data_IF_704039360603
#
_entry.id   IF_704039360603
#
_cell.length_a   1.000
_cell.length_b   1.000
_cell.length_c   1.000
_cell.angle_alpha   90.00
_cell.angle_beta   90.00
_cell.angle_gamma   90.00
#
_symmetry.space_group_name_H-M   'P 1'
#
loop_
_entity.id
_entity.type
_entity.pdbx_description
1 polymer ?
#
# COMPACT_ATOMS: atom_id res chain seq x y z
N UNK A 1 -7.75 -46.97 54.58
CA UNK A 1 -8.43 -48.29 52.82
C UNK A 1 -7.92 -47.76 52.27
N UNK A 2 -7.38 -49.43 51.55
CA UNK A 2 -6.58 -49.25 50.59
C UNK A 2 -7.94 -49.13 49.54
N UNK A 3 -7.99 -48.54 48.25
CA UNK A 3 -8.73 -49.18 47.50
C UNK A 3 -7.50 -49.03 45.66
N UNK A 4 -7.54 -49.75 45.20
CA UNK A 4 -6.96 -50.21 44.04
C UNK A 4 -8.01 -49.74 42.80
N UNK A 5 -7.59 -48.71 41.75
CA UNK A 5 -8.08 -48.03 40.65
C UNK A 5 -7.74 -49.23 39.63
N UNK A 6 -8.55 -49.94 38.66
CA UNK A 6 -7.98 -50.72 37.41
C UNK A 6 -7.80 -50.36 36.33
N UNK A 7 -6.75 -50.43 35.67
CA UNK A 7 -6.47 -49.54 34.05
C UNK A 7 -7.78 -50.40 33.58
N UNK A 8 -8.09 -49.50 32.16
CA UNK A 8 -8.77 -50.40 31.14
C UNK A 8 -7.95 -49.41 30.01
N UNK A 9 -7.03 -50.35 28.74
CA UNK A 9 -6.67 -49.53 28.11
C UNK A 9 -7.17 -49.97 26.40
N UNK A 10 -8.08 -49.08 26.13
CA UNK A 10 -8.92 -49.51 24.53
C UNK A 10 -7.62 -49.53 23.54
N UNK A 11 -7.22 -50.64 23.06
CA UNK A 11 -6.59 -50.42 22.11
C UNK A 11 -7.52 -50.43 20.83
N UNK A 12 -7.60 -49.57 19.86
CA UNK A 12 -8.21 -49.37 18.33
C UNK A 12 -7.43 -49.93 17.19
N UNK A 13 -7.85 -51.05 16.75
CA UNK A 13 -7.24 -51.75 15.81
C UNK A 13 -7.79 -51.12 14.41
N UNK A 14 -7.28 -49.88 13.51
CA UNK A 14 -8.18 -49.70 12.10
C UNK A 14 -7.13 -51.34 10.96
N UNK A 15 -8.48 -51.86 10.37
CA UNK A 15 -8.83 -52.33 9.31
C UNK A 15 -8.60 -51.83 8.10
N UNK A 16 -7.65 -52.10 7.08
CA UNK A 16 -7.67 -51.72 6.16
C UNK A 16 -8.22 -53.00 5.21
N UNK A 17 -9.22 -52.44 4.05
CA UNK A 17 -9.36 -53.69 3.33
C UNK A 17 -9.17 -53.18 1.85
N UNK A 18 -8.56 -53.60 1.09
CA UNK A 18 -8.33 -53.37 -0.46
C UNK A 18 -9.26 -54.11 -0.66
N UNK A 19 -10.17 -53.16 -1.76
CA UNK A 19 -10.81 -53.99 -3.28
C UNK A 19 -10.20 -54.87 -4.32
N UNK A 20 -9.86 -55.29 -4.81
CA UNK A 20 -9.54 -55.72 -5.83
C UNK A 20 -9.67 -55.42 -7.24
N UNK A 21 -8.89 -54.94 -8.13
CA UNK A 21 -9.14 -53.91 -9.53
C UNK A 21 -9.52 -55.22 -10.45
N UNK A 22 -10.54 -54.71 -11.19
CA UNK A 22 -10.75 -55.71 -12.45
C UNK A 22 -9.68 -55.40 -13.32
N UNK A 23 -9.41 -57.10 -13.94
CA UNK A 23 -8.76 -57.15 -15.09
C UNK A 23 -9.03 -56.78 -16.28
N UNK A 24 -8.58 -55.92 -17.13
CA UNK A 24 -9.46 -55.52 -18.38
C UNK A 24 -8.76 -56.38 -19.38
N UNK A 25 -9.82 -56.87 -20.16
CA UNK A 25 -9.21 -58.20 -21.21
C UNK A 25 -8.67 -57.08 -22.24
N UNK A 26 -7.69 -58.00 -22.82
CA UNK A 26 -7.06 -57.63 -24.02
C UNK A 26 -7.48 -57.94 -24.95
N UNK A 27 -8.24 -57.35 -25.73
CA UNK A 27 -9.21 -57.13 -26.84
C UNK A 27 -8.71 -56.45 -28.18
N UNK A 28 -7.75 -57.35 -29.29
CA UNK A 28 -6.82 -56.66 -30.28
C UNK A 28 -7.87 -56.17 -31.65
N UNK A 29 -8.42 -55.53 -31.35
CA UNK A 29 -9.22 -54.99 -32.76
C UNK A 29 -8.80 -53.82 -33.37
N UNK A 30 -8.57 -54.39 -34.50
CA UNK A 30 -7.78 -54.26 -35.65
C UNK A 30 -8.76 -52.92 -36.45
N UNK A 31 -8.52 -51.98 -36.39
CA UNK A 31 -9.13 -50.82 -36.48
C UNK A 31 -8.37 -49.67 -37.67
N UNK A 32 -8.86 -50.06 -38.98
CA UNK A 32 -8.85 -49.13 -40.21
C UNK A 32 -8.22 -48.26 -39.63
N UNK A 33 -7.09 -47.39 -40.26
CA UNK A 33 -6.49 -46.28 -40.24
C UNK A 33 -7.27 -45.34 -41.26
N UNK A 34 -8.74 -44.62 -40.81
CA UNK A 34 -8.91 -43.81 -41.79
C UNK A 34 -8.42 -42.29 -40.95
N UNK A 35 -7.24 -41.86 -42.66
CA UNK A 35 -6.58 -40.35 -42.47
C UNK A 35 -7.57 -39.34 -41.92
N UNK A 36 -7.49 -39.33 -40.46
CA UNK A 36 -8.00 -37.99 -40.03
C UNK A 36 -7.48 -36.68 -40.32
N UNK A 37 -8.10 -35.71 -41.52
CA UNK A 37 -7.74 -34.44 -41.63
C UNK A 37 -6.90 -34.11 -40.21
N UNK A 38 -6.13 -32.92 -39.88
CA UNK A 38 -5.78 -33.24 -38.43
C UNK A 38 -6.16 -31.60 -38.60
N UNK A 39 -7.82 -31.81 -38.25
CA UNK A 39 -8.35 -30.42 -37.39
C UNK A 39 -7.19 -29.48 -36.53
N UNK A 40 -6.62 -28.43 -36.98
CA UNK A 40 -5.56 -27.93 -36.39
C UNK A 40 -6.58 -27.14 -35.10
N UNK A 41 -6.52 -27.84 -33.92
CA UNK A 41 -7.40 -27.88 -32.55
C UNK A 41 -6.96 -26.63 -32.06
N UNK A 42 -7.17 -25.17 -32.20
CA UNK A 42 -7.02 -23.99 -31.82
C UNK A 42 -6.71 -24.40 -30.07
N UNK A 43 -5.20 -24.68 -29.72
CA UNK A 43 -5.04 -24.45 -28.42
C UNK A 43 -5.39 -23.00 -27.72
N UNK A 44 -6.44 -22.88 -26.92
CA UNK A 44 -6.78 -21.74 -26.48
C UNK A 44 -5.49 -20.88 -25.91
N UNK A 45 -4.96 -19.85 -26.39
CA UNK A 45 -4.27 -18.90 -25.43
C UNK A 45 -4.33 -18.96 -24.07
N UNK A 46 -3.66 -19.02 -23.40
CA UNK A 46 -3.94 -18.53 -22.09
C UNK A 46 -4.21 -17.02 -21.37
N UNK A 47 -4.96 -17.30 -20.79
CA UNK A 47 -5.03 -15.71 -20.33
C UNK A 47 -4.29 -15.35 -19.49
N UNK A 48 -3.57 -13.90 -20.00
CA UNK A 48 -2.33 -13.85 -18.92
C UNK A 48 -2.70 -12.22 -18.17
N UNK A 49 -3.10 -12.39 -17.01
CA UNK A 49 -4.02 -11.40 -16.39
C UNK A 49 -2.64 -10.18 -15.80
N UNK A 50 -1.68 -10.24 -16.32
CA UNK A 50 -0.54 -9.22 -16.32
C UNK A 50 -0.16 -8.61 -17.74
N UNK A 51 -1.20 -9.12 -19.28
CA UNK A 51 -1.02 -8.36 -20.39
C UNK A 51 -1.14 -6.80 -20.28
N UNK A 52 -0.23 -6.14 -20.33
CA UNK A 52 -0.66 -4.47 -20.44
C UNK A 52 -0.23 -4.05 -18.88
N UNK A 53 0.34 -4.57 -17.70
CA UNK A 53 0.36 -4.06 -16.76
C UNK A 53 1.62 -3.00 -16.50
N UNK A 54 1.22 -1.99 -16.24
CA UNK A 54 2.55 -1.19 -15.88
C UNK A 54 2.67 -1.22 -14.62
N UNK A 55 3.48 -1.69 -13.70
CA UNK A 55 4.07 -1.59 -12.68
C UNK A 55 5.03 -0.04 -12.23
N UNK A 56 5.81 0.29 -12.89
CA UNK A 56 6.72 1.37 -12.81
C UNK A 56 5.78 2.70 -12.32
N UNK A 57 5.89 3.87 -11.75
CA UNK A 57 5.40 5.18 -12.08
C UNK A 57 5.99 5.89 -12.97
N UNK A 58 4.93 6.31 -14.56
CA UNK A 58 5.24 6.69 -15.82
C UNK A 58 5.68 8.40 -15.14
N UNK A 59 6.90 8.44 -16.28
CA UNK A 59 7.24 9.80 -15.70
C UNK A 59 7.53 10.55 -16.92
N UNK A 60 7.11 11.86 -17.51
CA UNK A 60 6.63 11.86 -18.92
C UNK A 60 8.18 13.02 -19.13
N UNK A 61 8.31 12.79 -20.32
CA UNK A 61 9.22 13.26 -21.13
C UNK A 61 10.10 14.83 -21.00
N UNK A 62 8.98 15.98 -20.21
CA UNK A 62 8.98 16.64 -19.73
C UNK A 62 10.01 17.11 -18.91
N UNK A 63 10.50 15.82 -17.87
CA UNK A 63 11.40 15.83 -16.99
C UNK A 63 13.33 15.09 -17.76
N UNK A 64 14.07 15.67 -17.87
CA UNK A 64 15.60 15.94 -18.13
C UNK A 64 16.04 14.53 -17.62
N UNK A 65 17.08 14.10 -18.42
CA UNK A 65 17.55 13.06 -17.46
C UNK A 65 18.27 13.43 -15.83
N UNK A 66 18.34 14.25 -15.35
CA UNK A 66 18.76 14.40 -13.98
C UNK A 66 17.47 14.63 -13.21
N UNK A 67 16.88 14.99 -13.88
CA UNK A 67 14.99 15.49 -13.05
C UNK A 67 14.45 13.66 -13.14
N UNK A 68 14.12 13.03 -14.15
CA UNK A 68 13.99 12.09 -14.10
C UNK A 68 14.67 10.96 -13.55
N UNK A 69 16.20 10.95 -13.07
CA UNK A 69 16.92 9.84 -11.77
C UNK A 69 16.40 10.42 -10.47
N UNK A 70 16.54 11.68 -10.32
CA UNK A 70 15.82 11.94 -9.00
C UNK A 70 14.52 11.46 -8.59
N UNK A 71 13.07 11.85 -9.58
CA UNK A 71 12.16 11.45 -9.47
C UNK A 71 11.80 9.89 -9.31
N UNK A 72 12.93 9.16 -10.15
CA UNK A 72 13.00 7.93 -10.04
C UNK A 72 12.82 7.06 -8.86
N UNK A 73 14.07 7.64 -8.14
CA UNK A 73 14.33 6.89 -6.78
C UNK A 73 13.46 7.74 -5.55
N UNK A 74 12.76 9.08 -6.06
CA UNK A 74 11.67 9.61 -5.35
C UNK A 74 10.70 8.53 -4.85
N UNK A 75 9.81 7.96 -6.19
CA UNK A 75 9.44 6.96 -6.62
C UNK A 75 9.42 5.73 -5.98
N UNK A 76 10.45 5.18 -5.96
CA UNK A 76 10.73 4.12 -5.34
C UNK A 76 10.65 4.17 -3.99
N UNK A 77 11.47 5.04 -3.46
CA UNK A 77 11.23 5.52 -1.76
C UNK A 77 10.01 5.56 -1.54
N UNK A 78 8.95 6.10 -2.40
CA UNK A 78 7.35 5.91 -1.78
C UNK A 78 6.96 4.73 -1.80
N UNK A 79 7.11 3.81 -2.59
CA UNK A 79 6.87 2.53 -2.66
C UNK A 79 7.39 1.81 -1.51
N UNK A 80 8.65 2.25 -0.89
CA UNK A 80 9.30 1.48 0.13
C UNK A 80 8.01 2.30 1.62
N UNK A 81 7.94 3.11 1.46
CA UNK A 81 7.73 4.11 2.41
C UNK A 81 5.97 3.20 2.77
N UNK A 82 4.76 3.26 1.54
CA UNK A 82 3.99 2.63 1.79
C UNK A 82 3.99 1.13 1.91
N UNK A 83 4.67 0.71 1.39
CA UNK A 83 5.03 -0.87 1.29
C UNK A 83 4.99 -1.52 3.55
N UNK A 84 6.19 -0.31 3.50
CA UNK A 84 6.16 -0.51 5.22
C UNK A 84 5.63 -0.04 6.14
N UNK A 85 4.77 0.46 5.65
CA UNK A 85 3.53 1.13 6.24
C UNK A 85 2.27 0.36 6.45
N UNK A 86 1.95 -0.23 5.29
CA UNK A 86 1.24 -1.66 4.78
C UNK A 86 1.90 -2.57 5.58
N UNK A 87 2.43 -3.12 5.50
CA UNK A 87 3.25 -4.44 6.50
C UNK A 87 3.11 -4.71 7.87
N UNK A 88 3.66 -3.20 8.43
CA UNK A 88 2.94 -2.63 9.91
C UNK A 88 2.08 -3.01 9.96
N UNK A 89 0.55 -2.56 9.23
CA UNK A 89 -0.81 -2.51 9.59
C UNK A 89 -1.34 -4.37 9.45
N UNK A 90 -0.55 -4.86 8.34
CA UNK A 90 -0.26 -6.24 8.58
C UNK A 90 -0.27 -7.40 9.61
N UNK A 91 1.27 -6.83 10.83
CA UNK A 91 2.23 -7.36 11.15
C UNK A 91 0.94 -7.19 12.23
N UNK A 92 0.49 -5.97 12.98
CA UNK A 92 0.51 -5.50 14.30
C UNK A 92 -1.34 -5.39 14.25
N UNK A 93 -1.84 -4.77 13.62
CA UNK A 93 -3.50 -4.39 13.66
C UNK A 93 -3.28 -3.78 14.54
N UNK A 94 -4.54 -4.06 14.87
CA UNK A 94 -5.19 -3.20 16.00
C UNK A 94 -4.30 -3.21 17.38
N UNK A 95 -3.53 -3.92 17.54
CA UNK A 95 -2.58 -3.92 18.66
C UNK A 95 -1.44 -2.95 18.58
N UNK A 96 -0.76 -2.46 17.42
CA UNK A 96 0.16 -1.27 16.86
C UNK A 96 -0.23 0.07 17.55
N UNK A 97 0.14 0.87 18.69
CA UNK A 97 0.01 2.01 19.27
C UNK A 97 -0.45 2.96 18.01
N UNK A 98 0.58 2.74 17.10
CA UNK A 98 0.19 3.77 15.98
C UNK A 98 -0.51 3.71 15.36
N UNK A 99 -1.28 2.78 14.96
CA UNK A 99 -2.57 2.26 14.26
C UNK A 99 -3.51 2.79 15.04
N UNK A 100 -3.81 2.47 16.36
CA UNK A 100 -4.52 3.16 17.51
C UNK A 100 -4.28 4.42 17.79
N UNK A 101 -3.52 5.58 17.25
CA UNK A 101 -3.04 6.86 17.23
C UNK A 101 -4.07 7.61 16.00
N UNK A 102 -3.36 6.89 14.66
CA UNK A 102 -4.00 7.22 13.52
C UNK A 102 -5.18 7.34 13.25
N UNK A 103 -5.73 5.67 13.15
CA UNK A 103 -7.05 5.39 12.90
C UNK A 103 -7.75 4.87 13.94
N UNK A 104 -7.49 5.71 14.83
CA UNK A 104 -8.22 5.97 16.22
C UNK A 104 -8.20 4.81 17.34
N UNK A 105 -9.08 4.60 18.12
CA UNK A 105 -9.58 3.94 18.95
C UNK A 105 -10.95 4.32 19.26
N UNK A 106 -11.39 5.41 19.18
CA UNK A 106 -12.93 6.39 18.82
C UNK A 106 -13.66 5.82 20.38
N UNK A 107 -14.13 6.91 21.01
CA UNK A 107 -15.07 6.98 21.87
C UNK A 107 -16.93 6.60 20.98
N UNK A 108 -16.71 5.42 21.10
CA UNK A 108 -17.75 4.46 20.64
C UNK A 108 -18.77 5.08 21.68
N UNK A 109 -20.22 5.23 20.57
CA UNK A 109 -21.70 5.48 21.36
C UNK A 109 -21.96 4.89 22.50
N UNK A 110 -21.54 5.28 23.95
CA UNK A 110 -21.54 5.07 25.15
C UNK A 110 -20.49 4.50 25.92
N UNK A 111 -19.17 5.09 25.29
CA UNK A 111 -17.85 5.11 26.04
C UNK A 111 -16.89 4.00 25.47
N UNK A 112 -17.55 3.39 24.08
CA UNK A 112 -16.72 1.74 24.11
C UNK A 112 -15.72 2.22 23.08
N UNK A 113 -14.46 1.89 23.24
CA UNK A 113 -13.35 2.26 22.20
C UNK A 113 -13.57 1.55 21.18
N UNK A 114 -13.75 1.91 20.03
CA UNK A 114 -14.21 1.48 18.50
C UNK A 114 -12.92 1.69 17.67
N UNK A 115 -11.73 1.00 17.66
CA UNK A 115 -10.75 1.20 16.31
C UNK A 115 -11.59 0.98 15.05
N UNK A 116 -11.31 1.87 14.26
CA UNK A 116 -11.71 2.12 12.93
C UNK A 116 -11.03 0.52 11.82
N UNK A 117 -11.66 -0.06 10.90
CA UNK A 117 -11.13 -1.29 9.98
C UNK A 117 -10.06 -0.67 9.40
N UNK A 118 -8.81 -1.53 9.96
CA UNK A 118 -7.83 -0.70 8.97
C UNK A 118 -7.52 -1.20 7.68
N UNK A 119 -8.71 -1.80 7.03
CA UNK A 119 -9.05 -2.46 5.85
C UNK A 119 -8.70 -1.12 4.72
N UNK A 120 -9.53 0.06 5.25
CA UNK A 120 -9.21 1.25 4.27
C UNK A 120 -7.56 1.75 3.89
N UNK A 121 -6.65 2.02 5.12
CA UNK A 121 -5.43 2.49 4.75
C UNK A 121 -4.91 1.60 4.26
N UNK A 122 -4.82 0.13 4.83
CA UNK A 122 -3.98 -1.50 3.98
C UNK A 122 -4.59 -1.20 2.57
N UNK A 123 -5.64 -0.82 2.05
CA UNK A 123 -6.07 -0.87 1.00
C UNK A 123 -5.73 0.10 -0.26
N UNK A 124 -5.53 1.28 0.73
CA UNK A 124 -4.76 2.59 -0.24
C UNK A 124 -2.91 2.34 -0.17
N UNK A 125 -2.59 2.16 0.69
CA UNK A 125 -0.70 1.34 0.71
C UNK A 125 -0.49 0.15 -0.42
N UNK A 126 -1.52 -0.64 -0.20
CA UNK A 126 -1.32 -1.81 -1.39
C UNK A 126 -1.52 -1.45 -2.91
N UNK A 127 -2.40 -0.68 -2.82
CA UNK A 127 -2.40 -0.04 -4.17
C UNK A 127 -1.47 1.02 -4.83
N UNK A 128 -0.99 1.55 -3.66
CA UNK A 128 0.41 2.38 -4.26
C UNK A 128 1.69 1.52 -4.31
N UNK A 129 1.61 0.34 -3.67
CA UNK A 129 2.62 -0.59 -3.88
C UNK A 129 2.25 -1.12 -4.98
N UNK A 130 1.92 -1.71 -5.40
CA UNK A 130 0.65 -2.98 -6.13
C UNK A 130 -0.13 -2.94 -7.45
N UNK A 131 -0.61 -1.33 -7.55
CA UNK A 131 -1.67 -1.32 -8.40
C UNK A 131 -0.70 -1.01 -9.93
N UNK A 132 -1.66 -1.23 -10.95
CA UNK A 132 -1.25 -1.32 -12.52
C UNK A 132 -1.35 0.95 -12.34
N UNK A 133 -0.17 1.26 -12.57
CA UNK A 133 0.15 2.54 -12.82
C UNK A 133 0.09 3.20 -14.44
N UNK A 134 -0.22 2.58 -15.34
CA UNK A 134 -0.11 2.95 -16.44
C UNK A 134 -0.87 4.23 -17.69
N UNK A 135 -1.66 4.83 -16.40
CA UNK A 135 -2.62 5.72 -16.69
C UNK A 135 -1.99 7.32 -16.05
N UNK A 136 -1.35 6.92 -14.52
CA UNK A 136 -0.94 8.11 -14.52
C UNK A 136 0.58 8.30 -14.36
N UNK A 137 0.28 9.63 -14.82
CA UNK A 137 2.46 10.17 -14.90
C UNK A 137 2.35 11.32 -14.24
N UNK A 138 3.45 11.65 -14.07
CA UNK A 138 4.76 12.74 -13.38
C UNK A 138 4.87 13.54 -14.09
N UNK A 139 4.84 14.91 -14.11
CA UNK A 139 6.17 15.85 -14.88
C UNK A 139 6.63 16.55 -14.59
N UNK A 140 7.59 17.18 -15.16
CA UNK A 140 8.24 18.66 -14.61
C UNK A 140 8.34 20.09 -15.39
N UNK A 141 7.49 19.50 -16.58
CA UNK A 141 6.85 20.85 -16.92
C UNK A 141 5.60 21.13 -16.43
N UNK A 142 5.17 22.20 -16.02
CA UNK A 142 4.19 22.91 -15.79
C UNK A 142 2.89 23.70 -16.94
N UNK A 143 2.07 22.64 -17.11
CA UNK A 143 0.90 23.12 -18.58
C UNK A 143 0.09 23.96 -17.66
N UNK A 144 -0.65 24.20 -16.44
CA UNK A 144 -0.92 25.16 -15.47
C UNK A 144 -0.67 25.92 -15.33
N UNK A 145 0.64 26.23 -15.20
CA UNK A 145 1.29 27.21 -14.68
C UNK A 145 0.83 27.70 -13.27
N UNK A 146 0.72 26.90 -12.64
CA UNK A 146 0.45 26.63 -11.19
C UNK A 146 1.45 26.59 -10.43
N UNK A 147 2.86 26.12 -10.54
CA UNK A 147 4.20 26.66 -9.81
C UNK A 147 4.39 27.82 -9.70
N UNK A 148 4.17 29.18 -10.89
CA UNK A 148 4.87 30.40 -10.97
C UNK A 148 3.51 30.50 -10.18
N UNK A 149 2.33 30.53 -10.40
CA UNK A 149 1.60 31.33 -9.28
C UNK A 149 1.62 31.04 -8.02
N UNK A 150 2.24 30.09 -6.99
CA UNK A 150 1.94 29.48 -5.78
C UNK A 150 3.63 29.83 -4.86
N UNK A 151 3.90 30.91 -4.58
CA UNK A 151 4.93 30.86 -3.38
C UNK A 151 5.70 29.78 -3.39
N UNK A 152 6.74 29.27 -2.92
CA UNK A 152 6.80 27.75 -2.20
C UNK A 152 6.34 26.26 -3.32
N UNK A 153 5.35 26.41 -3.54
CA UNK A 153 4.68 25.09 -4.43
C UNK A 153 5.64 24.26 -4.65
N UNK A 154 5.92 23.09 -4.44
CA UNK A 154 6.89 22.12 -4.82
C UNK A 154 6.14 20.96 -5.65
N UNK A 155 4.86 21.49 -6.47
CA UNK A 155 4.11 20.56 -7.25
C UNK A 155 2.64 20.48 -6.86
N UNK A 156 1.76 20.29 -8.36
CA UNK A 156 0.81 19.81 -7.51
C UNK A 156 0.19 19.22 -8.56
N UNK A 157 -1.00 18.59 -8.50
CA UNK A 157 -2.20 17.86 -8.96
C UNK A 157 -2.73 18.54 -10.22
N UNK A 158 -3.49 17.71 -11.38
CA UNK A 158 -3.58 18.67 -12.21
C UNK A 158 -5.22 18.53 -12.20
N UNK A 159 -5.55 18.08 -11.41
CA UNK A 159 -7.38 18.01 -10.85
C UNK A 159 -7.65 17.46 -12.33
N UNK A 160 -8.98 19.06 -12.54
CA UNK A 160 -10.25 18.34 -13.70
C UNK A 160 -8.98 18.78 -15.43
N UNK A 161 -7.95 19.23 -15.28
CA UNK A 161 -7.35 19.40 -16.69
C UNK A 161 -6.88 18.28 -16.62
N UNK A 162 -6.35 17.52 -15.93
CA UNK A 162 -5.38 16.15 -16.26
C UNK A 162 -5.35 15.02 -14.48
N UNK A 163 -6.90 14.45 -14.94
CA UNK A 163 -7.18 13.69 -13.17
C UNK A 163 -5.71 12.47 -13.16
N UNK A 164 -5.23 12.48 -13.81
CA UNK A 164 -4.15 11.13 -13.45
C UNK A 164 -2.61 11.88 -13.99
N UNK A 165 -2.40 12.77 -13.87
CA UNK A 165 -1.21 13.86 -14.12
C UNK A 165 -0.92 14.29 -12.64
N UNK A 166 0.41 14.64 -12.08
CA UNK A 166 0.99 15.39 -11.11
C UNK A 166 2.41 16.29 -11.72
N UNK A 167 2.09 17.40 -11.25
CA UNK A 167 3.37 18.18 -11.82
C UNK A 167 4.25 18.25 -10.33
N UNK A 168 5.30 18.31 -10.69
CA UNK A 168 6.96 18.19 -9.64
C UNK A 168 7.51 19.55 -10.34
N UNK A 169 7.05 20.69 -9.18
CA UNK A 169 8.05 22.07 -9.42
C UNK A 169 9.39 22.31 -9.14
N UNK A 170 10.13 22.91 -9.14
CA UNK A 170 11.61 23.33 -8.62
C UNK A 170 11.90 22.79 -7.73
N UNK A 171 10.67 23.67 -6.80
CA UNK A 171 11.99 23.42 -4.76
C UNK A 171 11.22 22.25 -4.53
N UNK A 172 10.94 21.02 -4.95
CA UNK A 172 11.17 19.59 -4.72
C UNK A 172 12.24 19.22 -4.93
N UNK A 173 13.08 19.54 -6.19
CA UNK A 173 14.68 19.06 -6.67
C UNK A 173 15.79 19.59 -5.53
N UNK A 174 15.12 20.84 -5.12
CA UNK A 174 16.00 21.42 -3.75
C UNK A 174 15.78 21.28 -2.61
N UNK A 175 14.75 21.47 -2.03
CA UNK A 175 14.26 20.83 -0.68
C UNK A 175 14.01 19.97 -0.10
N UNK A 176 13.08 18.98 -0.95
CA UNK A 176 12.86 17.93 -0.31
C UNK A 176 14.42 16.78 0.12
N UNK A 177 14.07 16.20 1.21
CA UNK A 177 15.15 15.20 1.82
C UNK A 177 14.78 13.75 1.19
N UNK A 178 15.97 12.76 1.52
CA UNK A 178 15.46 11.43 1.15
C UNK A 178 15.19 10.72 2.12
N UNK A 179 14.17 9.19 2.01
CA UNK A 179 13.91 8.62 3.14
C UNK A 179 14.88 8.42 4.29
N UNK A 180 16.38 8.23 3.51
CA UNK A 180 17.24 7.36 4.62
C UNK A 180 17.93 8.75 5.26
N UNK A 181 17.34 9.53 5.97
CA UNK A 181 17.63 10.96 6.26
C UNK A 181 16.18 11.42 7.43
N UNK A 182 15.53 10.13 7.57
CA UNK A 182 14.46 10.32 8.36
C UNK A 182 15.27 10.39 9.68
N UNK A 183 14.69 11.09 11.00
CA UNK A 183 15.35 11.45 12.18
C UNK A 183 16.63 11.75 12.64
N UNK A 184 17.16 12.10 11.12
CA UNK A 184 17.94 13.45 10.88
C UNK A 184 18.15 14.33 10.97
N UNK A 185 19.16 15.28 11.20
CA UNK A 185 19.10 17.11 11.08
C UNK A 185 17.95 17.14 11.97
N UNK A 186 17.51 16.97 12.81
CA UNK A 186 16.57 17.58 13.22
C UNK A 186 15.22 17.33 13.11
N UNK A 187 14.93 16.72 12.33
CA UNK A 187 13.61 16.30 11.77
C UNK A 187 12.87 15.30 12.69
N UNK A 188 11.86 15.92 12.93
CA UNK A 188 10.45 14.93 13.53
C UNK A 188 9.30 15.13 13.11
N UNK A 189 8.91 13.98 13.43
CA UNK A 189 7.59 13.70 12.76
C UNK A 189 6.21 15.34 12.70
N UNK A 190 6.45 15.36 14.08
CA UNK A 190 5.11 16.66 14.30
C UNK A 190 5.90 18.31 13.66
N UNK A 191 7.22 18.08 14.44
CA UNK A 191 7.74 19.36 14.20
C UNK A 191 8.24 19.78 12.54
N UNK A 192 7.79 19.04 11.73
CA UNK A 192 8.71 19.31 10.28
C UNK A 192 7.27 19.16 8.96
N UNK A 193 7.29 19.69 8.51
CA UNK A 193 6.37 19.75 7.28
C UNK A 193 6.29 18.29 6.73
N UNK A 194 5.28 17.82 6.51
CA UNK A 194 4.70 16.08 6.14
C UNK A 194 5.68 16.14 4.71
N UNK A 195 5.63 17.12 4.30
CA UNK A 195 6.35 16.99 2.91
C UNK A 195 7.90 17.30 2.81
N UNK A 196 8.37 17.62 4.14
CA UNK A 196 9.55 17.41 4.07
C UNK A 196 10.81 16.40 3.50
N UNK A 197 10.13 14.94 3.24
CA UNK A 197 10.85 13.96 2.04
C UNK A 197 10.12 13.94 1.03
N UNK A 198 10.99 13.69 -0.20
CA UNK A 198 10.46 12.67 -1.45
C UNK A 198 9.29 12.10 -1.26
N UNK A 199 9.57 10.75 0.01
CA UNK A 199 9.09 9.71 -0.36
C UNK A 199 7.46 10.23 0.49
N UNK A 200 7.02 10.97 1.34
CA UNK A 200 6.07 11.25 2.12
C UNK A 200 5.22 12.63 0.69
N UNK A 201 6.10 13.84 0.46
CA UNK A 201 5.55 14.68 -0.56
C UNK A 201 4.31 14.02 -1.88
N UNK A 202 5.64 12.34 -2.40
CA UNK A 202 4.86 11.98 -3.16
C UNK A 202 3.74 11.20 -2.69
N UNK A 203 3.79 10.65 -1.43
CA UNK A 203 2.65 9.62 -1.05
C UNK A 203 1.02 10.51 -1.08
N UNK A 204 1.44 12.08 -0.75
CA UNK A 204 0.52 12.69 -0.55
C UNK A 204 0.27 12.69 -2.41
N UNK A 205 0.70 13.25 -3.39
CA UNK A 205 0.65 13.19 -4.81
C UNK A 205 -0.32 11.84 -5.24
N UNK A 206 0.40 10.83 -4.73
CA UNK A 206 -0.23 9.12 -5.55
C UNK A 206 -1.87 9.09 -5.18
N UNK A 207 -2.16 9.82 -3.68
CA UNK A 207 -3.29 9.61 -2.90
C UNK A 207 -4.54 10.73 -3.98
N UNK A 208 -3.82 11.63 -4.66
CA UNK A 208 -4.94 12.46 -5.22
C UNK A 208 -5.25 12.23 -6.68
N UNK A 209 -4.35 11.11 -7.19
CA UNK A 209 -5.01 10.33 -8.40
C UNK A 209 -5.78 9.05 -8.35
N UNK A 210 -7.00 9.43 -9.18
CA UNK A 210 -7.81 8.67 -9.15
C UNK A 210 -7.93 7.33 -9.59
N UNK A 211 -6.74 7.09 -10.14
CA UNK A 211 -5.94 5.75 -10.40
C UNK A 211 -5.62 4.61 -9.01
N UNK A 212 -5.12 5.47 -7.91
CA UNK A 212 -5.02 5.20 -6.47
C UNK A 212 -5.94 4.89 -5.99
N UNK A 213 -6.28 6.68 -5.53
CA UNK A 213 -7.46 6.59 -4.79
C UNK A 213 -8.88 6.47 -4.88
N UNK A 214 -9.69 6.10 -6.63
CA UNK A 214 -10.31 6.46 -6.62
C UNK A 214 -11.60 7.02 -6.57
N UNK A 215 -10.47 8.08 -6.15
CA UNK A 215 -11.27 9.85 -5.48
C UNK A 215 -11.81 10.17 -4.47
N UNK A 216 -11.79 8.93 -3.54
CA UNK A 216 -12.32 8.62 -2.27
C UNK A 216 -11.25 8.94 -1.10
N UNK A 217 -9.73 9.65 -1.30
CA UNK A 217 -8.69 9.88 0.04
C UNK A 217 -8.91 11.32 -0.23
N UNK A 218 -8.99 12.28 0.36
CA UNK A 218 -9.57 13.78 0.65
C UNK A 218 -8.80 14.08 1.45
N UNK A 219 -8.71 15.41 2.29
CA UNK A 219 -8.38 16.26 3.18
C UNK A 219 -9.50 16.26 4.18
N UNK A 220 -9.13 15.62 5.07
CA UNK A 220 -10.20 15.85 6.70
C UNK A 220 -9.71 16.58 7.69
N UNK A 221 -7.89 16.35 7.69
CA UNK A 221 -7.40 17.04 8.80
C UNK A 221 -6.43 17.97 7.87
N UNK A 222 -5.42 18.87 8.06
CA UNK A 222 -4.72 19.44 7.37
C UNK A 222 -3.08 19.77 8.25
N UNK A 223 -3.30 18.96 9.44
CA UNK A 223 -1.79 19.10 10.22
C UNK A 223 -1.98 17.76 11.64
N UNK A 224 -0.89 17.65 12.02
CA UNK A 224 -0.54 16.81 13.22
C UNK A 224 -1.80 16.25 14.70
N UNK A 225 -2.46 17.92 15.01
CA UNK A 225 -3.18 17.70 15.71
C UNK A 225 -4.49 17.37 14.93
N UNK A 226 -4.59 17.89 13.98
CA UNK A 226 -6.03 17.39 13.18
C UNK A 226 -6.50 15.90 12.97
N UNK A 227 -4.90 15.18 12.27
CA UNK A 227 -5.20 13.79 12.20
C UNK A 227 -5.58 13.14 13.61
N UNK A 228 -4.78 13.20 14.93
CA UNK A 228 -4.92 12.68 15.68
C UNK A 228 -6.57 13.13 16.55
N UNK A 229 -7.27 14.17 15.94
CA UNK A 229 -8.41 14.86 16.40
C UNK A 229 -9.35 13.76 15.62
N UNK A 230 -9.03 13.54 14.28
CA UNK A 230 -10.10 12.91 13.18
C UNK A 230 -10.22 11.45 13.74
N UNK A 231 -8.98 10.85 14.27
CA UNK A 231 -8.81 9.67 14.74
C UNK A 231 -9.60 9.67 16.27
N UNK A 232 -9.74 10.52 16.73
CA UNK A 232 -10.37 10.63 18.15
C UNK A 232 -12.35 10.32 18.07
N UNK A 233 -12.18 11.43 16.66
CA UNK A 233 -13.82 12.13 16.95
C UNK A 233 -14.29 11.27 15.53
N UNK A 234 -13.98 10.83 14.37
CA UNK A 234 -14.56 11.02 13.26
C UNK A 234 -13.13 9.68 12.59
N UNK A 235 -13.13 8.55 13.65
CA UNK A 235 -12.20 7.67 13.16
C UNK A 235 -12.48 6.67 11.91
N UNK A 236 -13.47 6.63 11.15
CA UNK A 236 -13.92 6.28 9.55
C UNK A 236 -13.55 7.07 8.92
N UNK A 237 -13.14 8.35 9.06
CA UNK A 237 -12.52 9.27 8.43
C UNK A 237 -11.07 9.01 8.22
N UNK A 238 -10.38 8.74 9.51
CA UNK A 238 -8.85 8.40 9.27
C UNK A 238 -7.93 7.54 7.99
N UNK A 239 -9.30 6.98 7.97
CA UNK A 239 -8.47 5.71 6.66
C UNK A 239 -8.35 6.07 5.20
N UNK A 240 -9.42 7.36 4.69
CA UNK A 240 -9.47 8.22 3.75
C UNK A 240 -9.01 9.37 3.68
N UNK A 241 -8.14 9.88 4.65
CA UNK A 241 -7.38 10.93 5.11
C UNK A 241 -5.93 10.85 4.05
N UNK A 242 -5.31 12.16 3.89
CA UNK A 242 -4.39 11.78 3.20
C UNK A 242 -3.37 12.29 4.02
N UNK A 243 -3.64 13.24 5.00
CA UNK A 243 -2.51 13.41 5.77
C UNK A 243 -2.15 12.44 6.83
N UNK A 244 -3.56 11.72 7.75
CA UNK A 244 -3.53 10.65 8.45
C UNK A 244 -2.26 9.47 7.67
N UNK A 245 -2.54 9.23 6.29
CA UNK A 245 -1.99 8.49 6.20
C UNK A 245 -0.73 8.59 5.69
N UNK A 246 -0.23 9.60 5.12
CA UNK A 246 0.95 10.15 5.51
C UNK A 246 1.62 10.35 6.76
N UNK A 247 1.13 11.04 7.62
CA UNK A 247 1.53 10.72 9.36
C UNK A 247 2.04 9.12 10.26
N UNK A 248 0.56 8.42 9.29
CA UNK A 248 1.03 7.16 9.78
C UNK A 248 2.43 6.45 9.08
N UNK A 249 2.28 6.27 8.13
CA UNK A 249 3.75 5.93 7.23
C UNK A 249 5.05 6.10 7.79
N UNK A 250 5.05 7.76 7.89
CA UNK A 250 6.33 7.88 7.95
C UNK A 250 6.65 7.96 9.49
N UNK A 251 5.72 8.24 10.40
CA UNK A 251 6.07 7.83 11.99
C UNK A 251 6.23 6.03 12.52
N UNK A 252 5.80 5.43 11.46
CA UNK A 252 6.41 3.42 12.17
C UNK A 252 7.35 3.78 11.22
N UNK A 253 7.91 4.90 9.78
CA UNK A 253 8.78 4.12 9.43
C UNK A 253 9.97 4.75 10.06
N UNK A 254 10.09 6.07 10.95
CA UNK A 254 10.72 6.69 12.06
C UNK A 254 10.84 5.83 12.93
N UNK A 255 9.80 4.85 13.57
CA UNK A 255 10.27 4.12 14.48
C UNK A 255 10.44 2.81 14.16
N UNK A 256 9.98 1.93 13.00
CA UNK A 256 10.88 0.50 12.95
C UNK A 256 12.34 0.11 12.32
N UNK A 257 12.49 1.55 11.54
CA UNK A 257 13.15 1.63 10.49
C UNK A 257 14.65 2.82 10.97
N UNK A 258 13.87 4.10 10.86
CA UNK A 258 15.01 5.05 10.79
C UNK A 258 15.65 5.23 12.26
N UNK A 259 15.09 4.71 13.03
CA UNK A 259 15.21 5.18 14.63
C UNK A 259 14.80 3.70 15.70
N UNK A 260 15.06 2.54 15.68
CA UNK A 260 14.61 1.41 15.88
C UNK A 260 14.15 1.28 17.25
N UNK A 261 12.70 1.21 17.29
CA UNK A 261 12.74 1.28 18.62
C UNK A 261 12.36 2.70 19.75
N UNK A 262 12.46 3.50 19.22
CA UNK A 262 12.46 5.13 19.57
C UNK A 262 11.65 5.80 19.24
N UNK A 263 12.30 5.97 17.16
CA UNK A 263 11.34 6.38 16.53
C UNK A 263 12.03 8.18 16.56
N UNK A 264 11.24 9.25 15.92
CA UNK A 264 11.43 10.78 15.88
C UNK A 264 9.80 11.19 16.17
N UNK A 265 9.07 10.66 16.71
CA UNK A 265 7.86 11.26 16.43
C UNK A 265 7.66 12.90 16.93
N UNK A 266 8.67 13.30 17.56
CA UNK A 266 8.44 14.51 18.16
C UNK A 266 7.70 14.68 19.36
N UNK A 267 7.18 16.22 20.52
CA UNK A 267 6.44 16.54 21.01
C UNK A 267 5.19 17.69 20.11
N UNK A 268 3.80 17.52 20.93
CA UNK A 268 2.96 18.15 20.32
C UNK A 268 3.13 20.02 20.61
N UNK A 269 3.74 21.22 20.25
CA UNK A 269 3.50 22.16 20.72
C UNK A 269 2.30 22.47 21.18
#
# INVERSE_FOLDING_TARGET
MRSHILSALCLLTAGTHALPAPRAQDVTTTVTATSSTSSSTSTPTPYDFTAGAVTAFPIHESCNSTLRRQLERALDETVELAAHARDHILRFGGDSPFVQKYFGTGNGTNGTTTLASTAAPLGWYSRIVAADRGNMTFRCDDPDRNCETQDGWAGHWRGANATQETVICQPSYEKRRWLDSVCGLGHTVVGSPLNTFWATDLLHRVLHVPRISEGIVEHFAEDYGGVLELARTEPEKSGIDSDTLQYFAIDVYAFDIAAPGVGCTGEVN
#
